data_IF_941390900272
#
_entry.id   IF_941390900272
#
_cell.length_a   1.000
_cell.length_b   1.000
_cell.length_c   1.000
_cell.angle_alpha   90.00
_cell.angle_beta   90.00
_cell.angle_gamma   90.00
#
_symmetry.space_group_name_H-M   'P 1'
#
loop_
_entity.id
_entity.type
_entity.pdbx_description
1 polymer ?
#
# COMPACT_ATOMS: atom_id res chain seq x y z
N UNK A 1 78.52 -28.31 18.83
CA UNK A 1 77.08 -29.74 19.19
C UNK A 1 75.55 -28.46 19.57
N UNK A 2 74.76 -29.28 18.62
CA UNK A 2 73.28 -29.04 18.36
C UNK A 2 72.83 -27.46 17.69
N UNK A 3 72.42 -27.15 16.56
CA UNK A 3 71.11 -26.27 16.32
C UNK A 3 70.02 -26.07 17.03
N UNK A 4 69.57 -25.07 17.31
CA UNK A 4 68.05 -24.55 17.45
C UNK A 4 67.11 -23.82 17.26
N UNK A 5 67.40 -23.43 15.98
CA UNK A 5 66.28 -22.53 15.30
C UNK A 5 65.01 -22.29 15.94
N UNK A 6 64.47 -21.33 16.73
CA UNK A 6 62.94 -21.50 17.04
C UNK A 6 62.41 -20.19 16.39
N UNK A 7 61.38 -20.25 15.87
CA UNK A 7 60.54 -19.43 14.62
C UNK A 7 59.72 -18.80 15.33
N UNK A 8 59.80 -17.00 14.80
CA UNK A 8 59.05 -16.07 14.98
C UNK A 8 57.70 -16.40 14.66
N UNK A 9 56.45 -16.68 15.53
CA UNK A 9 55.47 -16.46 15.22
C UNK A 9 54.41 -15.20 15.28
N UNK A 10 54.32 -14.04 14.83
CA UNK A 10 53.42 -12.74 14.87
C UNK A 10 52.20 -13.25 14.85
N UNK A 11 51.31 -13.33 15.68
CA UNK A 11 50.11 -13.94 15.79
C UNK A 11 49.27 -12.53 15.77
N UNK A 12 49.04 -12.33 14.56
CA UNK A 12 48.15 -11.76 14.16
C UNK A 12 46.81 -11.90 14.18
N UNK A 13 46.28 -11.24 14.91
CA UNK A 13 44.93 -11.37 15.29
C UNK A 13 43.65 -10.84 14.39
N UNK A 14 43.73 -11.17 13.21
CA UNK A 14 42.59 -10.79 12.45
C UNK A 14 41.58 -10.54 12.97
N UNK A 15 40.91 -9.66 13.56
CA UNK A 15 39.10 -9.06 14.27
C UNK A 15 38.92 -9.20 12.84
N UNK A 16 37.93 -10.35 12.61
CA UNK A 16 36.92 -10.71 11.17
C UNK A 16 36.27 -9.36 11.49
N UNK A 17 35.60 -8.22 10.78
CA UNK A 17 34.66 -7.61 11.49
C UNK A 17 33.62 -7.88 10.64
N UNK A 18 32.43 -8.70 11.37
CA UNK A 18 31.38 -9.32 10.76
C UNK A 18 30.47 -8.69 9.84
N UNK A 19 30.37 -8.71 8.71
CA UNK A 19 29.40 -7.91 8.07
C UNK A 19 27.81 -8.07 8.80
N UNK A 20 27.80 -6.44 9.02
CA UNK A 20 26.41 -6.25 9.88
C UNK A 20 25.42 -6.64 8.99
N UNK A 21 24.38 -7.74 8.82
CA UNK A 21 23.53 -7.61 7.82
C UNK A 21 22.55 -6.61 8.69
N UNK A 22 22.26 -5.10 8.17
CA UNK A 22 21.33 -4.42 8.42
C UNK A 22 19.65 -4.92 8.69
N UNK A 23 19.33 -5.48 9.64
CA UNK A 23 18.01 -5.36 9.72
C UNK A 23 17.26 -4.69 11.22
N UNK A 24 17.07 -3.39 10.40
CA UNK A 24 16.46 -2.72 10.84
C UNK A 24 15.49 -2.49 10.69
N UNK A 25 14.59 -4.13 11.03
CA UNK A 25 13.18 -4.09 10.92
C UNK A 25 12.73 -3.96 12.36
N UNK A 26 12.17 -3.12 12.92
CA UNK A 26 11.99 -2.83 13.99
C UNK A 26 10.77 -3.35 14.00
N UNK A 27 10.47 -4.41 15.20
CA UNK A 27 9.47 -5.15 15.29
C UNK A 27 9.39 -5.23 17.33
N UNK A 28 8.30 -6.15 17.62
CA UNK A 28 8.46 -5.50 19.34
C UNK A 28 8.40 -7.03 19.79
N UNK A 29 8.77 -7.95 20.95
CA UNK A 29 8.49 -8.56 21.56
C UNK A 29 7.71 -8.96 22.81
N UNK A 30 6.26 -9.15 22.59
CA UNK A 30 5.06 -9.58 23.75
C UNK A 30 5.19 -10.70 24.47
N UNK A 31 5.01 -10.77 25.58
CA UNK A 31 4.75 -12.02 26.34
C UNK A 31 6.60 -12.44 27.26
N UNK A 32 5.92 -13.50 28.33
CA UNK A 32 7.61 -13.87 29.07
C UNK A 32 7.66 -15.35 29.02
N UNK A 33 6.80 -16.22 28.00
CA UNK A 33 6.94 -17.51 28.00
C UNK A 33 8.56 -18.23 27.52
N UNK A 34 9.28 -19.08 27.63
CA UNK A 34 10.00 -20.10 27.05
C UNK A 34 9.65 -20.22 25.75
N UNK A 35 8.41 -20.47 24.98
CA UNK A 35 8.41 -20.76 23.71
C UNK A 35 8.03 -19.34 23.11
N UNK A 36 9.01 -19.32 21.93
CA UNK A 36 9.24 -18.09 20.76
C UNK A 36 8.30 -18.32 19.37
N UNK A 37 7.48 -17.27 18.83
CA UNK A 37 6.77 -17.54 17.43
C UNK A 37 6.97 -16.54 16.73
N UNK A 38 7.01 -16.17 15.69
CA UNK A 38 7.18 -14.92 14.77
C UNK A 38 5.77 -14.43 13.80
N UNK A 39 5.49 -13.23 13.87
CA UNK A 39 3.99 -12.69 12.83
C UNK A 39 4.71 -11.72 12.74
N UNK A 40 4.96 -11.69 10.95
CA UNK A 40 4.42 -10.73 10.18
C UNK A 40 3.23 -9.95 9.94
N UNK A 41 3.11 -8.78 10.14
CA UNK A 41 2.08 -7.86 9.65
C UNK A 41 2.55 -6.08 10.01
N UNK A 42 1.56 -5.88 9.39
CA UNK A 42 1.89 -4.11 9.51
C UNK A 42 0.78 -3.33 10.02
N UNK A 43 -0.69 -2.60 9.73
CA UNK A 43 -1.25 -1.72 10.57
C UNK A 43 -1.89 -2.59 11.80
N UNK A 44 -2.02 -4.01 11.80
CA UNK A 44 -2.60 -4.66 13.01
C UNK A 44 -1.60 -4.17 14.38
N UNK A 45 -0.27 -4.56 13.85
CA UNK A 45 0.97 -4.05 14.71
C UNK A 45 0.96 -2.80 15.55
N UNK A 46 1.33 -1.86 14.64
CA UNK A 46 1.36 -0.53 14.68
C UNK A 46 -0.13 0.08 15.66
N UNK A 47 -1.29 -0.59 15.26
CA UNK A 47 -2.29 0.02 16.17
C UNK A 47 -2.61 -0.82 17.57
N UNK A 48 -1.58 -1.49 18.13
CA UNK A 48 -1.22 -1.84 18.72
C UNK A 48 -2.32 -3.58 19.21
N UNK A 49 -3.03 -3.93 18.37
CA UNK A 49 -3.94 -5.39 18.39
C UNK A 49 -2.97 -6.07 18.83
N UNK A 50 -1.79 -6.82 18.12
CA UNK A 50 -1.04 -7.72 17.95
C UNK A 50 -0.49 -7.41 19.76
N UNK A 51 -0.32 -6.62 20.24
CA UNK A 51 0.18 -6.66 21.43
C UNK A 51 -0.93 -7.51 22.65
N UNK A 52 -2.41 -6.87 22.39
CA UNK A 52 -3.27 -7.26 23.44
C UNK A 52 -3.29 -9.01 23.04
N UNK A 53 -3.10 -9.29 21.90
CA UNK A 53 -3.56 -10.69 21.87
C UNK A 53 -2.29 -11.59 22.05
N UNK A 54 -1.21 -11.15 21.83
CA UNK A 54 0.13 -11.45 22.56
C UNK A 54 0.23 -11.96 24.18
N UNK A 55 -0.40 -10.58 24.63
CA UNK A 55 -0.47 -10.88 26.32
C UNK A 55 -1.21 -11.71 26.85
N UNK A 56 -2.32 -11.30 26.32
CA UNK A 56 -3.36 -12.81 26.54
C UNK A 56 -3.22 -13.38 26.30
N UNK A 57 -2.54 -14.23 25.12
CA UNK A 57 -2.47 -16.18 25.30
C UNK A 57 -1.03 -15.91 25.83
N UNK A 58 -0.05 -15.33 26.08
CA UNK A 58 1.37 -15.43 27.10
C UNK A 58 0.79 -15.80 28.42
N UNK A 59 -0.33 -15.79 28.92
CA UNK A 59 -0.94 -15.56 30.08
C UNK A 59 -1.50 -17.47 30.44
N UNK A 60 -1.80 -17.98 29.02
CA UNK A 60 -2.04 -19.12 28.99
C UNK A 60 -1.35 -20.26 28.92
N UNK A 61 -0.30 -19.82 27.72
CA UNK A 61 0.05 -20.63 27.35
C UNK A 61 1.90 -20.35 27.52
N UNK A 62 2.99 -20.98 27.87
CA UNK A 62 4.60 -20.59 28.25
C UNK A 62 4.54 -20.00 26.84
N UNK A 63 4.69 -19.06 26.24
CA UNK A 63 4.78 -18.67 25.13
C UNK A 63 4.99 -17.17 24.78
N UNK A 64 5.75 -16.61 24.19
CA UNK A 64 6.27 -14.95 23.85
C UNK A 64 5.84 -14.78 22.02
N UNK A 65 5.71 -13.94 21.38
CA UNK A 65 5.44 -13.65 20.51
C UNK A 65 6.35 -12.18 19.69
N UNK A 66 7.36 -12.80 18.59
CA UNK A 66 7.85 -11.70 18.22
C UNK A 66 7.37 -10.95 16.86
N UNK A 67 6.89 -9.82 17.46
CA UNK A 67 6.26 -9.07 15.82
C UNK A 67 7.43 -8.35 15.15
N UNK A 68 7.05 -8.99 13.84
CA UNK A 68 7.93 -8.17 12.56
C UNK A 68 6.69 -7.39 11.68
N UNK A 69 7.39 -5.97 11.91
CA UNK A 69 6.70 -4.93 10.78
C UNK A 69 6.79 -5.03 9.59
N UNK A 70 6.04 -5.34 8.61
CA UNK A 70 5.68 -5.48 7.43
C UNK A 70 4.61 -5.39 6.66
N UNK A 71 4.54 -4.57 5.63
CA UNK A 71 3.32 -4.74 4.72
C UNK A 71 3.13 -6.18 4.04
N UNK A 72 1.41 -6.42 3.12
CA UNK A 72 1.50 -7.75 3.04
C UNK A 72 2.41 -8.37 1.95
N UNK A 73 3.06 -7.91 1.11
CA UNK A 73 3.92 -8.17 0.01
C UNK A 73 5.31 -8.41 1.07
N UNK A 74 5.37 -7.72 1.58
CA UNK A 74 6.64 -8.06 2.89
C UNK A 74 6.83 -9.07 3.49
N UNK A 75 5.30 -9.25 4.25
CA UNK A 75 5.05 -10.46 5.22
C UNK A 75 5.31 -11.66 4.59
N UNK A 76 4.12 -11.64 3.14
CA UNK A 76 4.11 -13.06 2.50
C UNK A 76 5.40 -13.22 2.58
N UNK A 77 6.39 -12.67 2.11
CA UNK A 77 7.78 -12.93 1.71
C UNK A 77 8.73 -13.41 2.81
N UNK A 78 8.72 -12.55 4.02
CA UNK A 78 9.32 -13.10 4.76
C UNK A 78 9.02 -14.86 5.27
N UNK A 79 7.42 -14.85 5.45
CA UNK A 79 6.67 -16.30 5.28
C UNK A 79 7.56 -17.39 4.26
N UNK A 80 7.56 -16.84 2.73
CA UNK A 80 8.28 -17.89 2.22
C UNK A 80 9.61 -17.84 2.02
N UNK A 81 10.38 -17.16 2.49
CA UNK A 81 11.48 -17.28 2.87
C UNK A 81 12.13 -17.94 4.53
N UNK A 82 10.66 -18.80 5.35
CA UNK A 82 10.91 -18.70 6.69
C UNK A 82 11.63 -17.92 7.56
N UNK A 83 11.26 -16.61 7.39
CA UNK A 83 11.94 -15.86 8.39
C UNK A 83 11.11 -15.72 9.30
N UNK A 84 9.29 -15.71 8.84
CA UNK A 84 8.35 -15.91 9.96
C UNK A 84 7.44 -17.10 10.19
N UNK A 85 7.15 -17.34 10.82
CA UNK A 85 6.13 -18.54 11.67
C UNK A 85 4.71 -18.19 10.90
N UNK A 86 4.36 -16.98 11.07
CA UNK A 86 2.98 -16.61 10.41
C UNK A 86 2.74 -15.28 9.96
N UNK A 87 1.87 -15.29 9.03
CA UNK A 87 1.73 -13.68 8.61
C UNK A 87 -0.14 -13.45 8.90
N UNK A 88 -0.07 -11.96 9.08
CA UNK A 88 -1.54 -11.61 9.49
C UNK A 88 -1.71 -9.89 7.64
N UNK A 89 -2.18 -10.34 7.68
CA UNK A 89 -2.63 -9.93 5.56
C UNK A 89 -4.08 -10.13 5.24
N UNK A 90 -4.39 -8.91 4.51
CA UNK A 90 -5.59 -8.55 3.84
C UNK A 90 -5.34 -8.93 2.30
N UNK A 91 -4.86 -10.20 1.75
CA UNK A 91 -4.54 -10.06 0.66
C UNK A 91 -5.29 -11.85 -0.33
N UNK A 92 -6.43 -12.15 0.15
CA UNK A 92 -7.09 -13.37 -0.20
C UNK A 92 -6.34 -14.28 -1.56
N UNK A 93 -6.49 -13.76 -2.68
CA UNK A 93 -5.85 -14.62 -3.49
C UNK A 93 -4.09 -14.51 -3.49
N UNK A 94 -3.31 -13.75 -2.95
CA UNK A 94 -1.70 -14.21 -2.79
C UNK A 94 -1.40 -15.15 -1.97
N UNK A 95 -2.75 -15.19 -0.87
CA UNK A 95 -3.10 -16.56 0.41
C UNK A 95 -3.16 -17.35 -0.40
N UNK A 96 -3.95 -17.80 -1.56
CA UNK A 96 -4.55 -19.08 -1.94
C UNK A 96 -3.55 -19.02 -2.88
N UNK A 97 -3.02 -18.48 -3.39
CA UNK A 97 -1.53 -18.99 -3.97
C UNK A 97 -0.71 -19.45 -3.22
N UNK A 98 -0.28 -18.81 -1.73
CA UNK A 98 0.74 -19.59 -1.18
C UNK A 98 0.28 -20.75 -1.02
N UNK A 99 -0.61 -21.07 -0.92
CA UNK A 99 -1.24 -22.00 -0.19
C UNK A 99 -0.75 -23.49 -1.49
N UNK A 100 -1.41 -23.00 -2.45
CA UNK A 100 -1.40 -23.65 -3.42
C UNK A 100 0.16 -24.01 -4.25
N UNK A 101 1.00 -23.26 -3.69
CA UNK A 101 2.75 -23.10 -4.69
C UNK A 101 3.16 -24.37 -3.24
N UNK A 102 2.56 -24.50 -2.24
CA UNK A 102 2.61 -25.45 -1.39
C UNK A 102 3.95 -24.89 0.02
N UNK A 103 4.24 -23.60 0.55
CA UNK A 103 4.70 -23.25 0.98
C UNK A 103 4.22 -22.40 2.78
N UNK A 104 2.95 -22.36 2.30
CA UNK A 104 1.80 -22.06 3.35
C UNK A 104 0.81 -23.26 3.87
N UNK A 105 1.04 -23.23 4.85
CA UNK A 105 0.45 -24.66 5.67
C UNK A 105 -0.98 -24.76 5.91
N UNK A 106 -1.35 -23.31 5.93
CA UNK A 106 -3.04 -23.27 6.39
C UNK A 106 -3.56 -21.41 6.19
N UNK A 107 -4.97 -21.36 6.03
CA UNK A 107 -5.11 -19.60 6.18
C UNK A 107 -6.68 -20.08 7.31
N UNK A 108 -6.21 -19.10 8.05
CA UNK A 108 -7.77 -18.84 9.16
C UNK A 108 -7.98 -17.01 8.89
N UNK A 109 -9.35 -17.30 8.67
CA UNK A 109 -10.04 -16.07 9.00
C UNK A 109 -10.51 -15.20 10.00
N UNK A 110 -9.66 -14.03 10.45
CA UNK A 110 -10.11 -13.55 11.60
C UNK A 110 -10.87 -12.47 11.68
N UNK A 111 -11.12 -11.97 10.73
CA UNK A 111 -12.06 -10.84 10.43
C UNK A 111 -12.12 -9.79 9.10
N UNK A 112 -12.53 -8.85 9.03
CA UNK A 112 -12.67 -8.16 8.05
C UNK A 112 -13.09 -6.63 8.14
N UNK A 113 -12.80 -5.68 7.56
CA UNK A 113 -13.01 -4.40 7.35
C UNK A 113 -14.24 -4.22 6.95
N UNK A 114 -15.05 -3.39 7.16
CA UNK A 114 -16.09 -2.60 6.65
C UNK A 114 -15.88 -1.65 6.01
N UNK A 115 -16.48 -1.17 4.82
CA UNK A 115 -16.32 0.52 4.30
C UNK A 115 -17.69 0.76 4.15
N UNK A 116 -18.23 2.45 4.69
CA UNK A 116 -19.37 3.11 4.84
C UNK A 116 -19.15 4.55 3.92
N UNK A 117 -20.18 4.54 3.16
CA UNK A 117 -19.99 5.61 2.45
C UNK A 117 -21.37 6.30 3.41
N UNK A 118 -21.12 7.54 3.88
CA UNK A 118 -21.30 8.61 4.57
C UNK A 118 -21.55 9.83 3.75
N UNK A 119 -22.76 10.66 4.64
CA UNK A 119 -22.80 11.86 3.77
C UNK A 119 -23.85 12.72 4.88
N UNK A 120 -24.28 13.81 3.97
CA UNK A 120 -25.26 14.85 5.39
C UNK A 120 -26.46 13.79 5.97
N UNK A 121 -27.08 14.25 6.85
CA UNK A 121 -28.56 13.87 7.24
C UNK A 121 -29.56 13.94 6.58
N UNK A 122 -29.56 15.24 5.28
CA UNK A 122 -30.58 15.85 4.62
C UNK A 122 -30.34 14.94 3.48
N UNK A 123 -29.38 13.27 3.37
CA UNK A 123 -29.30 13.02 2.16
C UNK A 123 -29.72 13.44 0.53
N UNK A 124 -29.09 14.46 0.36
CA UNK A 124 -29.71 15.09 -1.11
C UNK A 124 -29.25 14.75 -2.16
N UNK A 125 -28.19 13.26 -2.08
CA UNK A 125 -28.17 12.45 -3.06
C UNK A 125 -29.08 10.83 -3.40
N UNK A 126 -29.81 11.09 -1.95
CA UNK A 126 -30.92 9.41 -1.77
C UNK A 126 -30.07 8.40 -1.95
N UNK A 127 -28.79 8.81 -1.08
CA UNK A 127 -27.84 7.47 -1.09
C UNK A 127 -28.10 6.49 -0.24
N UNK A 128 -29.22 6.66 1.00
CA UNK A 128 -29.56 5.93 1.94
C UNK A 128 -30.82 4.35 1.66
N UNK A 129 -31.07 4.77 0.36
CA UNK A 129 -32.07 3.91 -0.54
C UNK A 129 -31.33 2.77 -2.11
N UNK A 130 -29.67 3.17 -1.42
CA UNK A 130 -28.65 2.49 -2.50
C UNK A 130 -28.84 1.28 -2.00
N UNK A 131 -28.87 0.55 -2.96
CA UNK A 131 -28.83 -1.42 -2.64
C UNK A 131 -27.32 -2.36 -3.07
N UNK A 132 -26.41 -0.40 -3.16
CA UNK A 132 -25.08 -1.68 -3.80
C UNK A 132 -23.79 0.02 -2.99
N UNK A 133 -23.08 -0.55 -3.09
CA UNK A 133 -22.24 0.59 -3.02
C UNK A 133 -22.00 2.02 -4.81
N UNK A 134 -21.59 0.57 -5.64
CA UNK A 134 -21.88 1.13 -7.00
C UNK A 134 -23.09 2.20 -6.85
N UNK A 135 -24.42 1.77 -6.76
CA UNK A 135 -25.20 2.57 -6.78
C UNK A 135 -25.93 3.82 -6.45
N UNK A 136 -25.19 3.46 -4.87
CA UNK A 136 -25.07 4.86 -3.83
C UNK A 136 -23.83 5.96 -4.70
N UNK A 137 -22.64 5.15 -5.79
CA UNK A 137 -22.14 6.38 -6.18
C UNK A 137 -22.53 7.21 -7.78
N UNK A 138 -23.26 6.10 -8.39
CA UNK A 138 -24.08 6.69 -9.20
C UNK A 138 -25.74 7.69 -9.07
N UNK A 139 -26.31 7.61 -7.63
CA UNK A 139 -26.91 8.79 -7.21
C UNK A 139 -26.26 9.64 -7.08
N UNK A 140 -25.05 10.03 -5.84
CA UNK A 140 -23.83 10.82 -5.77
C UNK A 140 -24.07 11.84 -7.04
N UNK A 141 -23.23 10.82 -8.72
CA UNK A 141 -22.88 11.36 -9.43
C UNK A 141 -24.44 12.35 -10.48
N UNK A 142 -25.60 11.41 -10.33
CA UNK A 142 -26.64 12.02 -11.13
C UNK A 142 -26.68 13.45 -10.19
N UNK A 143 -26.96 13.09 -9.04
CA UNK A 143 -27.13 14.54 -8.14
C UNK A 143 -26.29 15.73 -8.24
N UNK A 144 -24.77 15.39 -8.91
CA UNK A 144 -24.20 16.57 -8.93
C UNK A 144 -23.44 17.03 -8.10
N UNK A 145 -23.74 15.73 -6.63
CA UNK A 145 -23.64 16.19 -5.16
C UNK A 145 -22.20 16.21 -4.42
N UNK A 146 -21.43 16.95 -3.77
CA UNK A 146 -19.75 17.25 -3.45
C UNK A 146 -19.68 15.37 -3.15
N UNK A 147 -18.23 15.11 -3.74
CA UNK A 147 -18.13 13.73 -3.51
C UNK A 147 -16.20 14.13 -2.86
N UNK A 148 -15.91 13.25 -1.71
CA UNK A 148 -14.82 13.68 -1.17
C UNK A 148 -13.48 12.76 -1.48
N UNK A 149 -12.92 12.49 -1.91
CA UNK A 149 -12.04 11.33 -2.57
C UNK A 149 -10.79 11.75 -1.37
N UNK A 150 -10.19 10.34 -1.25
CA UNK A 150 -8.93 10.25 -0.74
C UNK A 150 -7.70 10.74 -0.76
N UNK A 151 -7.73 10.32 -2.04
CA UNK A 151 -6.77 10.69 -3.13
C UNK A 151 -5.04 10.73 -2.90
N UNK A 152 -5.28 9.68 -2.00
CA UNK A 152 -4.04 9.58 -1.71
C UNK A 152 -3.08 8.09 -1.97
N UNK A 153 -3.48 7.80 -3.01
CA UNK A 153 -3.15 5.99 -3.12
C UNK A 153 -3.28 5.38 -1.72
N UNK A 154 -3.39 5.01 -1.22
CA UNK A 154 -4.12 4.05 0.00
C UNK A 154 -4.89 3.28 -0.15
N UNK A 155 -4.69 2.24 0.19
CA UNK A 155 -5.93 1.16 0.30
C UNK A 155 -7.39 1.55 -0.11
N UNK A 156 -7.68 2.80 0.88
CA UNK A 156 -9.18 3.24 1.01
C UNK A 156 -9.26 4.15 -0.09
N UNK A 157 -8.22 4.79 -0.93
CA UNK A 157 -8.54 5.71 -2.24
C UNK A 157 -8.46 4.42 -3.44
N UNK A 158 -7.72 3.20 -3.53
CA UNK A 158 -7.94 2.20 -4.47
C UNK A 158 -9.35 1.16 -4.14
N UNK A 159 -10.20 1.08 -3.08
CA UNK A 159 -11.34 0.56 -3.15
C UNK A 159 -12.30 1.67 -3.57
N UNK A 160 -11.97 3.37 -3.50
CA UNK A 160 -13.02 3.76 -3.78
C UNK A 160 -13.01 4.21 -5.19
N UNK A 161 -12.03 4.18 -6.35
CA UNK A 161 -11.57 4.06 -7.48
C UNK A 161 -12.35 2.55 -8.09
N UNK A 162 -12.11 1.24 -7.36
CA UNK A 162 -12.90 0.35 -7.65
C UNK A 162 -14.32 0.31 -7.66
N UNK A 163 -15.16 0.77 -6.87
CA UNK A 163 -16.43 1.70 -6.90
C UNK A 163 -16.18 2.63 -7.31
N UNK A 164 -16.08 3.13 -7.98
CA UNK A 164 -16.66 3.89 -9.24
C UNK A 164 -16.52 3.67 -11.03
N UNK A 165 -14.95 2.73 -10.91
CA UNK A 165 -15.27 1.72 -11.78
C UNK A 165 -16.55 1.06 -11.97
N UNK A 166 -16.98 0.62 -10.73
CA UNK A 166 -18.30 -0.39 -10.81
C UNK A 166 -19.43 0.11 -11.14
N UNK A 167 -19.22 1.64 -10.73
CA UNK A 167 -20.47 2.48 -10.93
C UNK A 167 -20.43 2.98 -12.78
N UNK A 168 -19.61 2.51 -13.54
CA UNK A 168 -19.75 2.86 -14.34
C UNK A 168 -19.11 4.38 -14.86
N UNK A 169 -18.20 5.28 -13.79
CA UNK A 169 -18.04 6.56 -13.76
C UNK A 169 -16.69 7.07 -13.65
N UNK A 170 -16.10 7.62 -14.59
CA UNK A 170 -14.46 8.13 -14.10
C UNK A 170 -15.11 9.26 -13.30
N UNK A 171 -14.71 9.67 -12.32
CA UNK A 171 -14.70 10.90 -11.19
C UNK A 171 -13.75 11.98 -11.50
N UNK A 172 -14.04 12.86 -12.57
CA UNK A 172 -12.92 13.79 -12.54
C UNK A 172 -13.04 15.22 -11.86
N UNK A 173 -12.06 15.92 -11.13
CA UNK A 173 -12.18 16.78 -10.63
C UNK A 173 -12.10 17.90 -11.67
N UNK A 174 -12.32 19.27 -11.06
CA UNK A 174 -12.13 20.15 -11.66
C UNK A 174 -10.61 20.90 -12.80
N UNK A 175 -10.07 20.45 -11.76
CA UNK A 175 -8.49 19.99 -12.58
C UNK A 175 -8.25 19.16 -13.93
N UNK A 176 -8.39 17.86 -13.83
CA UNK A 176 -8.77 16.84 -14.49
C UNK A 176 -10.06 17.29 -15.75
N UNK A 177 -11.00 18.03 -15.54
CA UNK A 177 -11.99 18.48 -16.55
C UNK A 177 -10.95 19.92 -17.27
N UNK A 178 -10.37 20.54 -16.15
CA UNK A 178 -9.60 21.59 -17.03
C UNK A 178 -8.40 20.83 -18.11
N UNK A 179 -7.90 20.31 -17.56
CA UNK A 179 -6.69 19.33 -18.64
C UNK A 179 -7.35 18.91 -19.68
N UNK A 180 -8.58 18.31 -19.62
CA UNK A 180 -9.00 17.92 -20.52
C UNK A 180 -9.77 18.87 -22.03
N UNK A 181 -10.09 19.62 -20.80
CA UNK A 181 -10.33 20.95 -21.74
C UNK A 181 -8.91 21.94 -22.83
N UNK A 182 -8.23 21.67 -22.10
CA UNK A 182 -7.18 22.27 -22.54
C UNK A 182 -6.58 21.54 -23.81
N UNK A 183 -7.18 20.44 -23.64
CA UNK A 183 -5.95 19.41 -24.31
C UNK A 183 -7.44 19.34 -25.85
N UNK A 184 -8.82 19.23 -25.86
CA UNK A 184 -9.72 19.93 -26.66
C UNK A 184 -9.45 20.52 -27.48
N UNK A 185 -10.38 20.67 -28.93
CA UNK A 185 -10.17 21.10 -29.93
C UNK A 185 -10.15 22.22 -29.25
N UNK A 186 -11.42 23.29 -28.86
CA UNK A 186 -11.72 24.49 -28.06
C UNK A 186 -10.78 24.96 -27.54
N UNK A 187 -9.72 24.19 -26.59
CA UNK A 187 -8.51 24.57 -25.66
C UNK A 187 -7.52 25.04 -26.98
N UNK A 188 -7.46 24.04 -27.91
CA UNK A 188 -6.38 23.64 -28.40
C UNK A 188 -6.60 25.51 -30.08
N UNK A 189 -7.25 25.10 -29.64
CA UNK A 189 -7.98 26.29 -31.10
C UNK A 189 -7.23 27.99 -30.04
N UNK A 190 -7.71 28.07 -28.84
CA UNK A 190 -7.08 28.85 -27.53
C UNK A 190 -5.82 29.03 -27.92
N UNK A 191 -5.02 28.35 -27.59
CA UNK A 191 -3.53 28.38 -27.62
C UNK A 191 -2.46 28.77 -29.14
N UNK A 192 -3.62 28.08 -29.70
CA UNK A 192 -2.81 28.32 -31.60
C UNK A 192 -3.64 29.74 -31.79
N UNK A 193 -4.35 30.25 -31.17
CA UNK A 193 -4.68 31.77 -31.61
C UNK A 193 -3.99 32.76 -30.50
N UNK A 194 -3.80 32.99 -29.32
CA UNK A 194 -2.70 33.18 -27.88
C UNK A 194 -1.91 34.24 -28.96
N UNK A 195 -2.04 35.70 -28.39
CA UNK A 195 -1.28 37.17 -28.88
C UNK A 195 -1.35 37.03 -30.70
N UNK A 196 -1.93 36.49 -31.37
CA UNK A 196 -1.87 37.29 -32.76
C UNK A 196 -2.41 38.50 -32.70
N UNK A 197 -3.20 39.55 -31.87
CA UNK A 197 -3.80 39.92 -32.02
C UNK A 197 -2.99 41.64 -31.96
N UNK A 198 -1.77 40.86 -30.74
CA UNK A 198 -0.37 41.78 -30.07
C UNK A 198 0.96 41.21 -30.99
N UNK A 199 1.13 40.24 -31.58
CA UNK A 199 2.28 39.85 -32.44
C UNK A 199 2.23 39.58 -33.64
N UNK A 200 0.73 40.17 -34.31
CA UNK A 200 0.85 38.94 -35.68
C UNK A 200 1.04 37.29 -35.67
N UNK A 201 1.19 36.62 -34.87
CA UNK A 201 1.38 35.36 -34.77
C UNK A 201 0.91 34.84 -33.50
N UNK A 202 0.63 33.44 -33.62
CA UNK A 202 0.34 32.22 -32.23
C UNK A 202 1.98 32.63 -31.57
N UNK A 203 1.87 32.96 -30.47
CA UNK A 203 2.77 32.94 -29.21
C UNK A 203 3.23 31.22 -29.16
N UNK A 204 2.25 30.78 -28.91
CA UNK A 204 1.88 28.98 -29.01
C UNK A 204 1.90 28.11 -30.14
N UNK A 205 2.47 27.22 -29.75
CA UNK A 205 2.06 25.77 -31.01
C UNK A 205 1.32 25.02 -30.10
N UNK A 206 0.28 23.80 -31.10
CA UNK A 206 -0.15 23.50 -30.63
C UNK A 206 -0.24 21.86 -30.08
N UNK A 207 -0.98 20.85 -30.31
CA UNK A 207 -0.49 19.89 -29.98
C UNK A 207 0.02 19.04 -31.13
N UNK A 208 -1.36 19.62 -32.34
CA UNK A 208 -0.61 18.79 -33.65
C UNK A 208 0.60 19.02 -34.07
N UNK A 209 0.86 20.45 -33.81
CA UNK A 209 2.91 20.78 -34.00
C UNK A 209 3.64 20.05 -32.97
N UNK A 210 3.39 20.02 -31.75
CA UNK A 210 4.04 19.46 -30.69
C UNK A 210 4.64 17.83 -30.90
N UNK A 211 3.15 17.09 -31.61
CA UNK A 211 3.08 15.59 -32.14
C UNK A 211 4.76 15.08 -32.82
N UNK A 212 4.94 16.11 -33.30
CA UNK A 212 6.39 15.78 -33.80
C UNK A 212 7.21 15.60 -32.98
N UNK A 213 7.99 15.98 -32.14
CA UNK A 213 8.48 15.61 -30.80
C UNK A 213 8.30 14.41 -29.63
N UNK A 214 7.19 14.03 -29.89
CA UNK A 214 7.04 12.51 -29.43
C UNK A 214 7.35 11.50 -29.62
N UNK A 215 8.47 11.14 -29.41
CA UNK A 215 8.58 9.96 -29.65
C UNK A 215 8.65 8.60 -28.79
#
# INVERSE_FOLDING_TARGET
MRRTLLKIALAATLVSALPGFAADEAGATYGAGGNSFSLATGSPGELGLLKLLAEEFSRRADAQMVWVKAGTGASLKLLQEKKVDMVMVHAPAQVDKALKDGWASGKTLIGSNEFYIVGPKSDPAGIGQATSAADAYQRVAKAGARFVSRGDNSGTHQKEMQIWQKAGIQPAGTAEKFVAFVASPAGQKIIASYGRDRFGEGLYNDEAYARQYDK
#
